data_IF_066951875361
#
_entry.id   IF_066951875361
#
_cell.length_a   1.000
_cell.length_b   1.000
_cell.length_c   1.000
_cell.angle_alpha   90.00
_cell.angle_beta   90.00
_cell.angle_gamma   90.00
#
_symmetry.space_group_name_H-M   'P 1'
#
loop_
_entity.id
_entity.type
_entity.pdbx_description
1 polymer ?
#
# COMPACT_ATOMS: atom_id res chain seq x y z
N UNK A 1 18.76 -6.05 -7.25
CA UNK A 1 17.40 -5.70 -7.17
C UNK A 1 17.71 -5.31 -5.92
N UNK A 2 17.06 -3.63 -5.65
CA UNK A 2 17.15 -3.52 -4.00
C UNK A 2 15.18 -3.84 -3.51
N UNK A 3 15.49 -3.85 -2.40
CA UNK A 3 14.33 -4.70 -1.45
C UNK A 3 13.30 -3.74 -1.67
N UNK A 4 13.05 -2.46 -2.15
CA UNK A 4 12.06 -1.70 -2.31
C UNK A 4 12.88 -0.37 -3.03
N UNK A 5 12.09 0.43 -3.92
CA UNK A 5 11.53 2.03 -4.63
C UNK A 5 10.62 2.39 -4.59
N UNK A 6 10.95 3.80 -4.55
CA UNK A 6 9.92 5.26 -4.55
C UNK A 6 10.12 5.62 -5.95
N UNK A 7 8.27 5.47 -6.30
CA UNK A 7 7.99 6.49 -7.74
C UNK A 7 6.97 7.35 -7.14
N UNK A 8 7.61 8.31 -8.04
CA UNK A 8 6.72 9.87 -7.96
C UNK A 8 6.11 10.22 -9.00
N UNK A 9 4.81 10.23 -8.63
CA UNK A 9 3.69 10.35 -9.24
C UNK A 9 2.97 11.59 -9.18
N UNK A 10 3.42 13.08 -8.37
CA UNK A 10 2.39 13.82 -7.86
C UNK A 10 1.85 14.76 -8.99
N UNK A 11 2.68 14.81 -10.28
CA UNK A 11 2.02 15.17 -11.52
C UNK A 11 1.39 15.02 -12.21
N UNK A 12 0.81 13.52 -11.86
CA UNK A 12 -0.78 12.68 -12.41
C UNK A 12 -1.67 13.02 -11.11
N UNK A 13 -0.81 12.95 -9.98
CA UNK A 13 -2.20 12.26 -8.97
C UNK A 13 -1.81 13.42 -8.02
N UNK A 14 -2.31 14.35 -8.24
CA UNK A 14 -1.87 15.78 -7.07
C UNK A 14 -3.23 15.40 -6.17
N UNK A 15 -2.61 16.64 -5.13
CA UNK A 15 -3.18 16.41 -3.68
C UNK A 15 -5.38 16.37 -3.44
N UNK A 16 -5.71 17.23 -4.20
CA UNK A 16 -7.22 17.03 -3.91
C UNK A 16 -7.95 15.29 -5.28
N UNK A 17 -7.09 14.73 -6.07
CA UNK A 17 -7.02 13.44 -6.18
C UNK A 17 -6.70 12.67 -5.03
N UNK A 18 -5.40 13.21 -4.56
CA UNK A 18 -5.78 11.83 -3.59
C UNK A 18 -6.88 11.83 -2.10
N UNK A 19 -7.23 13.28 -1.84
CA UNK A 19 -8.15 13.63 -1.52
C UNK A 19 -9.54 12.64 -1.31
N UNK A 20 -9.72 12.43 -2.82
CA UNK A 20 -11.08 12.22 -3.30
C UNK A 20 -11.15 10.59 -3.15
N UNK A 21 -9.71 10.41 -3.48
CA UNK A 21 -9.56 8.46 -3.21
C UNK A 21 -9.55 8.16 -2.11
N UNK A 22 -8.86 8.98 -0.94
CA UNK A 22 -9.15 8.96 0.61
C UNK A 22 -10.90 8.87 0.91
N UNK A 23 -11.41 9.60 0.53
CA UNK A 23 -12.75 9.59 0.62
C UNK A 23 -13.54 8.74 0.38
N UNK A 24 -13.24 8.36 -0.86
CA UNK A 24 -13.74 6.95 -1.53
C UNK A 24 -13.70 5.89 -0.50
N UNK A 25 -12.11 5.45 -0.04
CA UNK A 25 -12.11 4.43 0.88
C UNK A 25 -12.82 4.78 2.44
N UNK A 26 -13.05 5.65 2.66
CA UNK A 26 -13.72 6.25 3.93
C UNK A 26 -15.26 5.38 3.79
N UNK A 27 -15.62 6.25 2.83
CA UNK A 27 -17.16 5.99 2.31
C UNK A 27 -17.31 4.27 2.10
N UNK A 28 -16.37 3.68 1.53
CA UNK A 28 -16.37 2.04 1.34
C UNK A 28 -16.45 1.62 2.59
N UNK A 29 -15.58 1.87 3.84
CA UNK A 29 -15.79 1.43 5.31
C UNK A 29 -16.96 1.63 5.99
N UNK A 30 -17.54 3.07 5.98
CA UNK A 30 -18.70 3.80 6.36
C UNK A 30 -20.14 2.04 6.05
N UNK A 31 -20.01 2.12 4.73
CA UNK A 31 -21.26 0.89 4.40
C UNK A 31 -20.61 -0.33 4.55
N UNK A 32 -19.21 -0.90 5.39
CA UNK A 32 -19.45 -1.53 6.05
C UNK A 32 -18.44 -2.95 4.82
N UNK A 33 -17.84 -2.24 3.64
CA UNK A 33 -17.05 -2.70 2.70
C UNK A 33 -15.77 -3.43 3.14
N UNK A 34 -15.60 -4.10 4.02
CA UNK A 34 -14.68 -4.23 4.88
C UNK A 34 -14.42 -5.41 5.08
N UNK A 35 -13.05 -6.00 5.02
CA UNK A 35 -12.76 -7.54 5.77
C UNK A 35 -13.05 -7.37 7.47
N UNK A 36 -14.14 -7.62 7.83
CA UNK A 36 -14.11 -7.82 8.82
C UNK A 36 -13.45 -8.33 10.21
N UNK A 37 -12.57 -9.29 9.87
CA UNK A 37 -11.46 -9.92 10.65
C UNK A 37 -10.09 -9.51 10.62
N UNK A 38 -10.06 -8.14 9.72
CA UNK A 38 -8.68 -7.44 9.55
C UNK A 38 -8.66 -6.13 9.87
N UNK A 39 -7.90 -5.80 10.97
CA UNK A 39 -7.55 -4.85 11.13
C UNK A 39 -6.55 -4.70 10.81
N UNK A 40 -6.29 -3.46 10.45
CA UNK A 40 -6.91 -2.25 9.98
C UNK A 40 -8.02 -2.27 8.90
N UNK A 41 -8.79 -1.76 8.76
CA UNK A 41 -9.80 -1.61 8.24
C UNK A 41 -9.84 -1.57 6.47
N UNK A 42 -9.39 -2.69 5.78
CA UNK A 42 -8.83 -3.44 4.80
C UNK A 42 -10.41 -3.33 3.82
N UNK A 43 -10.70 -2.60 2.74
CA UNK A 43 -11.35 -2.80 1.83
C UNK A 43 -11.58 -3.69 1.15
N UNK A 44 -13.04 -4.62 0.96
CA UNK A 44 -13.40 -5.86 0.74
C UNK A 44 -13.46 -6.13 -1.01
N UNK A 45 -13.25 -4.80 -1.51
CA UNK A 45 -13.48 -4.75 -3.30
C UNK A 45 -12.28 -4.23 -3.32
N UNK A 46 -11.72 -4.68 -4.89
CA UNK A 46 -10.28 -4.21 -5.83
C UNK A 46 -10.74 -2.56 -5.67
N UNK A 47 -10.36 -2.04 -5.46
CA UNK A 47 -10.35 -0.64 -5.60
C UNK A 47 -9.98 0.47 -6.96
N UNK A 48 -8.96 -0.57 -7.77
CA UNK A 48 -8.93 -0.34 -8.90
C UNK A 48 -10.41 -0.22 -10.08
N UNK A 49 -10.82 -1.33 -9.06
CA UNK A 49 -12.08 -1.25 -10.04
C UNK A 49 -13.16 -0.29 -10.27
N UNK A 50 -12.78 1.03 -9.43
CA UNK A 50 -13.57 1.85 -9.00
C UNK A 50 -13.74 2.71 -10.28
N UNK A 51 -14.82 3.06 -10.70
CA UNK A 51 -14.97 3.92 -11.85
C UNK A 51 -14.56 5.20 -11.74
N UNK A 52 -13.35 5.56 -11.52
CA UNK A 52 -13.20 6.95 -11.94
C UNK A 52 -11.74 7.45 -12.39
N UNK A 53 -11.61 8.54 -13.25
CA UNK A 53 -10.31 8.70 -13.72
C UNK A 53 -9.25 9.06 -12.81
N UNK A 54 -9.19 9.46 -11.10
CA UNK A 54 -8.48 9.42 -10.35
C UNK A 54 -8.15 7.82 -10.08
N UNK A 55 -8.41 6.92 -9.87
CA UNK A 55 -8.31 5.56 -9.47
C UNK A 55 -8.04 4.79 -10.97
N UNK A 56 -7.97 5.11 -12.11
CA UNK A 56 -7.50 4.78 -12.97
C UNK A 56 -6.17 5.11 -13.48
N UNK A 57 -5.79 6.56 -12.74
CA UNK A 57 -4.09 7.50 -12.96
C UNK A 57 -3.78 6.41 -12.00
N UNK A 58 -3.95 6.40 -10.66
CA UNK A 58 -3.20 5.27 -9.63
C UNK A 58 -3.03 3.94 -10.12
N UNK A 59 -3.65 3.25 -10.81
CA UNK A 59 -4.11 1.97 -11.07
C UNK A 59 -2.46 1.57 -12.29
N UNK A 60 -2.27 2.88 -13.36
CA UNK A 60 -1.62 3.02 -14.12
C UNK A 60 -0.12 3.36 -13.73
N UNK A 61 -0.15 4.19 -13.24
CA UNK A 61 1.20 4.85 -12.41
C UNK A 61 1.95 3.93 -11.36
N UNK A 62 0.61 2.58 -10.66
CA UNK A 62 1.41 1.29 -10.54
C UNK A 62 2.07 0.39 -10.97
N UNK A 63 1.09 0.55 -12.19
CA UNK A 63 1.76 -0.89 -13.75
C UNK A 63 3.10 -0.10 -13.92
N UNK A 64 3.24 0.96 -14.36
CA UNK A 64 4.46 1.68 -14.73
C UNK A 64 5.54 1.69 -14.03
N UNK A 65 5.21 2.01 -12.47
CA UNK A 65 6.30 1.80 -11.42
C UNK A 65 6.69 0.41 -11.15
N UNK A 66 5.77 -0.53 -11.14
CA UNK A 66 6.10 -1.90 -11.28
C UNK A 66 7.59 -2.12 -12.62
N UNK A 67 6.87 -2.20 -13.59
CA UNK A 67 7.87 -2.14 -14.93
C UNK A 67 8.86 -1.65 -14.85
N UNK A 68 9.33 -0.04 -14.34
CA UNK A 68 10.36 0.23 -13.98
C UNK A 68 11.16 -0.12 -12.92
N UNK A 69 10.69 -0.87 -11.80
CA UNK A 69 11.30 -1.38 -10.92
C UNK A 69 11.79 -2.67 -11.40
N UNK A 70 11.00 -3.31 -12.46
CA UNK A 70 11.33 -4.92 -13.12
C UNK A 70 12.17 -4.55 -14.39
N UNK A 71 12.70 -2.97 -14.28
CA UNK A 71 13.53 -3.12 -15.67
C UNK A 71 13.30 -3.53 -17.16
N UNK A 72 11.48 -3.77 -17.36
CA UNK A 72 11.53 -4.61 -18.21
C UNK A 72 9.70 -4.53 -18.11
N UNK A 73 9.18 -4.00 -19.08
CA UNK A 73 7.55 -5.10 -19.11
C UNK A 73 7.71 -6.49 -19.16
N UNK A 74 6.59 -6.79 -18.80
CA UNK A 74 5.91 -8.50 -18.73
C UNK A 74 4.56 -8.45 -19.27
N UNK A 75 3.99 -9.71 -19.51
CA UNK A 75 2.75 -9.75 -19.74
C UNK A 75 1.93 -9.76 -18.14
N UNK A 76 1.20 -9.12 -18.20
CA UNK A 76 0.35 -8.87 -16.31
C UNK A 76 -0.69 -10.24 -16.85
N UNK A 77 -0.89 -11.00 -15.74
CA UNK A 77 -1.81 -11.66 -15.63
C UNK A 77 -3.05 -11.12 -14.61
N UNK A 78 -2.56 -10.28 -13.32
CA UNK A 78 -3.43 -9.64 -12.32
C UNK A 78 -3.21 -8.98 -11.75
N UNK A 79 -3.91 -7.35 -11.44
CA UNK A 79 -3.76 -6.45 -10.97
C UNK A 79 -4.84 -6.64 -9.55
N UNK A 80 -4.53 -6.92 -8.28
CA UNK A 80 -5.14 -6.16 -7.11
C UNK A 80 -4.98 -5.52 -6.46
N UNK A 81 -6.24 -4.81 -5.63
CA UNK A 81 -5.63 -3.49 -4.83
C UNK A 81 -6.40 -3.38 -3.72
N UNK A 82 -5.84 -3.01 -2.68
CA UNK A 82 -7.18 -2.43 -1.82
C UNK A 82 -6.68 -1.29 -1.14
N UNK A 83 -7.97 -0.80 -0.52
CA UNK A 83 -7.42 0.38 0.26
C UNK A 83 -7.83 -0.01 2.32
N UNK A 84 -6.67 0.76 2.70
CA UNK A 84 -6.81 0.84 3.84
C UNK A 84 -7.18 1.95 4.98
N UNK A 85 -8.09 2.07 5.86
CA UNK A 85 -8.23 2.95 6.47
C UNK A 85 -7.68 2.73 8.39
N UNK A 86 -6.91 3.42 8.35
CA UNK A 86 -5.73 2.87 9.86
C UNK A 86 -5.69 4.10 10.74
N UNK A 87 -6.34 3.67 12.23
CA UNK A 87 -5.32 5.24 13.22
C UNK A 87 -4.61 3.88 14.20
N UNK A 88 -3.90 4.99 15.33
CA UNK A 88 -3.64 3.94 16.72
C UNK A 88 -4.21 2.78 17.04
N UNK A 89 -5.44 3.44 17.12
CA UNK A 89 -6.07 2.26 17.83
C UNK A 89 -6.65 0.93 16.99
N UNK A 90 -6.13 1.07 15.58
CA UNK A 90 -6.41 -0.55 14.58
C UNK A 90 -5.04 -0.85 14.57
N UNK A 91 -4.11 -0.88 15.65
CA UNK A 91 -2.87 -1.41 15.47
C UNK A 91 -2.63 -2.33 16.80
N UNK A 92 -3.55 -2.67 17.71
CA UNK A 92 -3.09 -3.64 19.07
C UNK A 92 -2.31 -4.90 18.54
N UNK A 93 -2.48 -5.51 17.05
CA UNK A 93 -1.56 -6.50 17.57
C UNK A 93 -0.62 -6.72 15.99
N UNK A 94 0.37 -5.76 16.12
CA UNK A 94 1.45 -5.05 14.87
C UNK A 94 1.97 -6.66 14.47
N UNK A 95 2.54 -7.33 15.45
CA UNK A 95 3.00 -8.91 15.15
C UNK A 95 2.54 -9.42 14.46
N UNK A 96 1.27 -9.84 14.65
CA UNK A 96 0.86 -10.56 13.71
C UNK A 96 -0.19 -9.91 11.93
N UNK A 97 1.13 -8.69 11.37
CA UNK A 97 0.84 -7.96 10.36
C UNK A 97 1.99 -8.66 9.56
N UNK A 98 2.93 -9.53 9.69
CA UNK A 98 4.09 -9.24 8.95
C UNK A 98 3.54 -10.58 7.88
N UNK A 99 3.80 -10.56 6.96
CA UNK A 99 3.26 -10.87 5.69
C UNK A 99 3.81 -11.29 3.96
N UNK A 100 3.45 -12.25 3.36
CA UNK A 100 4.28 -11.97 2.32
C UNK A 100 2.64 -12.01 1.04
N UNK A 101 3.18 -11.65 -0.11
CA UNK A 101 2.04 -12.30 -1.21
C UNK A 101 3.29 -13.21 -2.09
N UNK A 102 2.99 -14.41 -2.24
CA UNK A 102 3.13 -15.50 -2.62
C UNK A 102 2.12 -15.86 -3.97
N UNK A 103 2.39 -16.60 -5.03
CA UNK A 103 1.87 -17.31 -5.54
C UNK A 103 2.73 -18.57 -6.29
N UNK A 104 1.91 -19.91 -5.83
CA UNK A 104 2.88 -20.75 -6.64
C UNK A 104 3.88 -20.03 -8.34
N UNK A 105 2.83 -19.73 -9.19
CA UNK A 105 3.20 -19.80 -10.24
C UNK A 105 3.38 -18.41 -11.13
N UNK A 106 3.41 -17.83 -10.26
CA UNK A 106 3.59 -16.04 -10.72
C UNK A 106 4.43 -15.51 -9.90
N UNK A 107 5.66 -14.36 -10.56
CA UNK A 107 6.39 -13.51 -9.71
C UNK A 107 5.10 -12.44 -9.14
N UNK A 108 5.09 -12.23 -8.65
CA UNK A 108 4.32 -10.98 -7.60
C UNK A 108 5.11 -9.51 -7.52
N UNK A 109 5.00 -8.55 -8.02
CA UNK A 109 5.47 -7.32 -7.54
C UNK A 109 4.50 -6.45 -6.89
N UNK A 110 4.74 -5.96 -5.79
CA UNK A 110 4.04 -5.38 -4.60
C UNK A 110 4.15 -3.72 -4.23
N UNK A 111 3.16 -2.88 -4.27
CA UNK A 111 3.49 -1.25 -3.72
C UNK A 111 2.69 -0.86 -2.66
N UNK A 112 2.63 0.17 -2.05
CA UNK A 112 2.08 0.79 -1.12
C UNK A 112 1.91 2.68 -1.35
N UNK A 113 0.64 3.00 -1.82
CA UNK A 113 0.88 4.28 -1.70
C UNK A 113 0.02 5.11 -0.88
N UNK A 114 0.64 6.47 -0.52
CA UNK A 114 0.24 6.96 0.62
C UNK A 114 -0.78 8.12 0.45
N UNK A 115 -2.20 8.14 0.39
CA UNK A 115 -3.01 9.11 -0.07
C UNK A 115 -2.89 9.88 0.83
N UNK A 116 -2.94 9.49 2.18
CA UNK A 116 -3.11 10.35 3.61
C UNK A 116 -2.78 10.43 4.80
N UNK A 117 -1.97 10.98 5.09
CA UNK A 117 -1.29 10.50 6.90
C UNK A 117 -1.21 12.06 7.30
N UNK A 118 -1.92 11.90 8.82
CA UNK A 118 -2.08 12.97 9.55
C UNK A 118 -0.87 13.79 9.61
N UNK A 119 -1.59 15.30 9.85
CA UNK A 119 -0.22 16.36 10.16
C UNK A 119 0.31 15.73 11.34
N UNK A 120 1.32 16.14 11.31
CA UNK A 120 2.67 15.90 12.84
C UNK A 120 2.86 14.27 12.82
N UNK A 121 2.58 13.38 12.06
CA UNK A 121 2.81 11.98 12.09
C UNK A 121 4.41 12.13 11.24
N UNK A 122 5.39 11.11 12.51
CA UNK A 122 6.55 11.04 12.34
C UNK A 122 6.41 9.91 11.27
N UNK A 123 6.86 10.21 9.84
CA UNK A 123 7.37 9.77 8.51
C UNK A 123 8.35 8.57 8.34
N UNK A 124 9.42 9.03 8.96
CA UNK A 124 10.61 7.96 9.58
C UNK A 124 9.66 6.64 9.79
N UNK A 125 8.90 6.78 10.86
CA UNK A 125 8.33 5.38 11.58
C UNK A 125 6.45 4.86 11.04
N UNK A 126 6.43 5.81 9.95
CA UNK A 126 4.82 5.30 9.75
C UNK A 126 4.87 4.68 8.75
N UNK A 127 6.04 4.43 7.71
CA UNK A 127 5.83 4.05 6.49
C UNK A 127 5.34 2.34 6.28
N UNK A 128 6.82 1.77 5.13
CA UNK A 128 6.64 0.33 5.27
C UNK A 128 7.81 -0.58 6.01
N UNK A 129 7.44 -1.26 6.78
CA UNK A 129 8.22 -1.89 7.20
C UNK A 129 9.11 -3.42 6.95
N UNK A 130 9.85 -3.60 6.59
CA UNK A 130 10.19 -4.76 5.97
C UNK A 130 11.17 -5.93 6.81
N UNK A 131 11.56 -7.42 6.75
CA UNK A 131 11.97 -8.13 7.53
C UNK A 131 13.18 -8.80 5.95
N UNK A 132 13.90 -8.27 5.95
CA UNK A 132 14.62 -9.07 4.09
C UNK A 132 14.95 -10.22 4.83
N UNK A 133 15.52 -10.82 6.78
CA UNK A 133 15.78 -12.14 6.22
C UNK A 133 14.57 -13.21 7.34
N UNK A 134 13.33 -12.69 7.46
CA UNK A 134 12.25 -12.48 7.92
C UNK A 134 12.17 -12.38 9.65
N UNK A 135 10.82 -12.51 10.23
CA UNK A 135 10.21 -11.57 11.21
C UNK A 135 11.23 -11.93 12.10
N UNK A 136 11.65 -13.34 12.48
CA UNK A 136 12.16 -13.90 13.62
C UNK A 136 14.12 -13.62 13.52
N UNK A 137 14.56 -13.12 12.58
CA UNK A 137 15.67 -12.72 12.57
C UNK A 137 16.16 -11.38 13.45
N UNK A 138 15.07 -10.34 12.98
CA UNK A 138 14.83 -9.27 14.57
C UNK A 138 15.53 -8.18 13.32
N UNK A 139 16.11 -8.39 12.31
CA UNK A 139 16.60 -6.78 11.63
C UNK A 139 15.35 -6.76 10.55
N UNK A 140 15.05 -5.70 11.01
CA UNK A 140 14.04 -4.44 10.01
C UNK A 140 14.70 -3.29 9.15
N UNK A 141 13.92 -2.91 8.38
CA UNK A 141 14.30 -1.73 7.30
C UNK A 141 13.06 -0.83 7.56
N UNK A 142 13.02 0.30 7.99
CA UNK A 142 11.77 0.79 7.51
C UNK A 142 12.32 1.68 6.54
N UNK A 143 10.98 1.72 5.44
CA UNK A 143 10.73 2.58 4.15
C UNK A 143 9.71 3.87 4.69
N UNK A 144 10.32 4.79 4.80
CA UNK A 144 9.46 6.06 5.47
C UNK A 144 8.29 6.40 4.37
N UNK A 145 7.36 6.82 5.09
CA UNK A 145 5.75 7.28 4.17
C UNK A 145 6.45 8.57 3.78
N UNK A 146 5.95 8.73 2.34
CA UNK A 146 5.99 9.47 0.77
C UNK A 146 4.75 9.54 0.56
N UNK A 147 4.04 10.74 1.13
CA UNK A 147 2.92 11.04 0.76
C UNK A 147 2.78 11.11 -1.28
N UNK A 148 2.02 10.68 -2.37
CA UNK A 148 2.10 10.86 -3.59
C UNK A 148 3.19 9.78 -4.07
N UNK A 149 3.54 8.86 -3.40
CA UNK A 149 4.71 8.08 -4.13
C UNK A 149 4.37 6.85 -3.85
N UNK A 150 4.70 5.67 -4.42
CA UNK A 150 4.53 4.39 -4.19
C UNK A 150 6.11 3.89 -3.78
N UNK A 151 5.96 2.61 -2.80
CA UNK A 151 6.93 2.17 -2.51
C UNK A 151 6.49 0.98 -3.42
N UNK A 152 7.58 0.63 -4.33
CA UNK A 152 7.41 -0.92 -4.90
C UNK A 152 8.26 -1.79 -4.36
N UNK A 153 8.27 -3.22 -4.47
CA UNK A 153 8.82 -4.41 -3.74
C UNK A 153 8.49 -5.52 -3.84
N UNK A 154 9.62 -6.87 -3.93
CA UNK A 154 8.60 -7.82 -4.55
C UNK A 154 7.97 -8.29 -3.93
N UNK A 155 6.94 -9.34 -3.80
CA UNK A 155 5.78 -9.13 -3.40
C UNK A 155 6.08 -10.90 -2.12
N UNK A 156 7.49 -11.23 -2.57
CA UNK A 156 7.62 -12.65 -1.45
C UNK A 156 8.49 -11.75 -0.40
N UNK A 157 8.42 -9.89 -0.08
CA UNK A 157 9.36 -9.47 1.17
C UNK A 157 8.18 -9.40 1.91
N UNK A 158 9.05 -10.04 3.40
CA UNK A 158 8.29 -10.03 4.31
C UNK A 158 8.15 -8.54 4.90
N UNK A 159 6.91 -7.95 5.23
CA UNK A 159 6.26 -6.64 5.21
C UNK A 159 5.25 -6.16 6.47
N UNK A 160 5.43 -5.02 6.78
CA UNK A 160 3.81 -4.79 7.85
C UNK A 160 3.87 -3.18 7.83
N UNK A 161 2.84 -2.45 7.85
CA UNK A 161 2.55 -1.22 7.92
C UNK A 161 3.40 -0.24 9.41
N UNK A 162 4.04 0.11 9.05
CA UNK A 162 4.88 1.04 10.57
C UNK A 162 4.12 1.67 10.74
N UNK A 163 4.38 2.24 12.11
CA UNK A 163 3.27 2.32 13.24
C UNK A 163 2.90 4.12 13.45
N UNK A 164 1.97 3.96 13.64
CA UNK A 164 1.05 5.30 13.15
C UNK A 164 0.65 5.76 14.47
N UNK A 165 0.83 6.82 14.95
CA UNK A 165 0.55 7.23 17.00
C UNK A 165 -0.76 8.49 16.97
N UNK A 166 -1.25 8.56 15.95
CA UNK A 166 -2.67 9.39 15.68
C UNK A 166 -3.83 8.63 15.58
N UNK A 167 -4.58 9.38 16.62
CA UNK A 167 -6.28 9.26 16.54
C UNK A 167 -6.80 9.75 14.95
N UNK A 168 -6.08 10.39 14.50
CA UNK A 168 -6.62 10.83 13.02
C UNK A 168 -6.49 9.66 11.65
N UNK A 169 -7.06 9.57 10.87
CA UNK A 169 -7.33 8.34 9.85
C UNK A 169 -6.24 8.55 8.52
N UNK A 170 -5.19 7.44 8.83
CA UNK A 170 -3.90 7.22 7.65
C UNK A 170 -4.67 6.46 6.50
N UNK A 171 -5.45 6.98 5.15
CA UNK A 171 -5.28 6.43 4.13
C UNK A 171 -4.12 5.93 3.34
N UNK A 172 -4.31 4.53 2.69
CA UNK A 172 -3.37 4.22 1.65
C UNK A 172 -3.83 3.03 1.07
N UNK A 173 -2.81 2.82 -0.06
CA UNK A 173 -3.59 1.76 -0.95
C UNK A 173 -2.68 1.01 -1.26
N UNK A 174 -3.12 -0.26 -0.96
CA UNK A 174 -1.80 -1.54 -1.27
C UNK A 174 -2.12 -1.86 -2.55
N UNK A 175 -1.43 -2.41 -3.14
CA UNK A 175 -1.77 -3.36 -4.69
C UNK A 175 -0.79 -4.27 -5.12
N UNK A 176 -0.44 -5.29 -5.88
CA UNK A 176 -0.14 -6.62 -6.46
C UNK A 176 -0.36 -6.82 -8.24
N UNK A 177 1.12 -6.81 -8.66
CA UNK A 177 0.93 -7.22 -10.14
C UNK A 177 1.33 -8.44 -10.05
N UNK A 178 0.75 -9.74 -10.55
CA UNK A 178 0.96 -10.81 -10.87
C UNK A 178 1.42 -10.94 -12.36
N UNK A 179 2.67 -11.61 -12.53
CA UNK A 179 3.15 -11.49 -13.96
C UNK A 179 3.77 -13.17 -14.27
#
# INVERSE_FOLDING_TARGET
>A
MSEYEYYDWNNLINADSRERMAQDIHSLVEQGKYWKNSPPYQTDVNIFGLQSADWNNLKMSFIWSCFAYLNREAQIKAVKSWGYKTNVDTQEDRNNYWHQHIRPDSLVVSGVYYLHIPQGTNLETSGTEFAPNGPEAGNTIMAPAKIGQWIIFPGKAWHRPGILEKQEWRYIVAADMEI
#
